data_IF_843301536132
#
_entry.id   IF_843301536132
#
_cell.length_a   1.000
_cell.length_b   1.000
_cell.length_c   1.000
_cell.angle_alpha   90.00
_cell.angle_beta   90.00
_cell.angle_gamma   90.00
#
_symmetry.space_group_name_H-M   'P 1'
#
loop_
_entity.id
_entity.type
_entity.pdbx_description
1 polymer ?
#
# COMPACT_ATOMS: atom_id res chain seq x y z
N UNK A 1 34.13 -0.36 -6.38
CA UNK A 1 33.04 0.26 -6.12
C UNK A 1 32.60 0.40 -7.10
N UNK A 2 30.81 0.25 -6.64
CA UNK A 2 29.59 -0.45 -8.06
C UNK A 2 29.36 0.86 -8.30
N UNK A 3 29.29 0.79 -10.11
CA UNK A 3 28.85 1.65 -10.98
C UNK A 3 27.35 1.93 -11.15
N UNK A 4 26.44 2.69 -10.15
CA UNK A 4 25.53 3.10 -9.68
C UNK A 4 25.07 3.95 -11.47
N UNK A 5 24.09 3.17 -12.23
CA UNK A 5 23.59 3.54 -13.29
C UNK A 5 22.56 4.83 -12.38
N UNK A 6 22.52 6.29 -13.53
CA UNK A 6 21.73 7.18 -13.09
C UNK A 6 20.50 6.75 -13.81
N UNK A 7 19.64 6.92 -12.65
CA UNK A 7 17.82 7.02 -13.10
C UNK A 7 17.25 7.06 -14.06
N UNK A 8 17.97 8.56 -15.28
CA UNK A 8 18.10 8.64 -16.16
C UNK A 8 17.97 7.74 -17.10
N UNK A 9 19.73 7.60 -17.18
CA UNK A 9 19.54 6.17 -17.64
C UNK A 9 19.35 5.07 -17.98
N UNK A 10 18.72 4.62 -16.74
CA UNK A 10 18.18 3.27 -16.48
C UNK A 10 16.68 3.49 -17.44
N UNK A 11 16.03 4.60 -17.23
CA UNK A 11 14.67 5.18 -17.75
C UNK A 11 14.90 4.96 -19.43
N UNK A 12 15.81 5.85 -19.87
CA UNK A 12 16.15 5.32 -21.10
C UNK A 12 16.44 4.13 -21.37
N UNK A 13 17.08 3.60 -21.47
CA UNK A 13 17.29 2.04 -21.19
C UNK A 13 16.01 1.28 -21.72
N UNK A 14 15.48 1.40 -20.09
CA UNK A 14 13.69 0.92 -20.23
C UNK A 14 12.90 0.94 -21.83
N UNK A 15 13.13 2.24 -21.92
CA UNK A 15 12.26 3.23 -23.02
C UNK A 15 12.33 2.05 -24.31
N UNK A 16 14.06 2.45 -24.33
CA UNK A 16 14.72 1.95 -25.77
C UNK A 16 14.56 0.63 -25.92
N UNK A 17 14.57 -0.41 -24.90
CA UNK A 17 14.20 -2.40 -24.75
C UNK A 17 12.52 -2.14 -24.97
N UNK A 18 11.58 -1.23 -25.08
CA UNK A 18 9.99 -1.49 -25.08
C UNK A 18 9.33 -0.90 -25.73
N UNK A 19 9.92 -0.49 -27.67
CA UNK A 19 9.48 0.47 -28.34
C UNK A 19 7.86 0.69 -29.05
N UNK A 20 6.88 -0.67 -28.45
CA UNK A 20 5.77 -0.99 -28.96
C UNK A 20 5.08 -0.34 -27.32
N UNK A 21 5.37 0.10 -26.39
CA UNK A 21 4.83 0.76 -25.42
C UNK A 21 4.22 1.80 -25.11
N UNK A 22 2.81 2.23 -25.86
CA UNK A 22 2.12 3.70 -25.62
C UNK A 22 2.64 4.67 -23.86
N UNK A 23 2.72 5.71 -24.24
CA UNK A 23 2.89 6.42 -23.17
C UNK A 23 1.76 6.61 -22.24
N UNK A 24 0.38 6.20 -22.43
CA UNK A 24 -0.56 6.18 -22.00
C UNK A 24 -0.01 4.88 -21.10
N UNK A 25 0.41 3.39 -21.38
CA UNK A 25 0.93 2.31 -20.84
C UNK A 25 1.81 2.41 -19.56
N UNK A 26 2.92 3.61 -20.38
CA UNK A 26 3.83 3.51 -18.92
C UNK A 26 2.99 4.33 -17.93
N UNK A 27 2.21 5.15 -18.41
CA UNK A 27 1.78 6.14 -16.87
C UNK A 27 0.94 5.23 -16.32
N UNK A 28 -0.03 4.09 -17.13
CA UNK A 28 -0.66 3.18 -16.30
C UNK A 28 0.40 2.33 -15.10
N UNK A 29 1.26 1.62 -15.54
CA UNK A 29 2.25 0.95 -14.92
C UNK A 29 2.84 1.55 -13.75
N UNK A 30 3.12 2.89 -13.67
CA UNK A 30 3.53 4.06 -13.22
C UNK A 30 2.77 4.14 -11.69
N UNK A 31 1.43 4.43 -12.04
CA UNK A 31 0.02 4.63 -10.93
C UNK A 31 0.12 3.27 -10.86
N UNK A 32 -0.46 2.25 -11.27
CA UNK A 32 0.10 0.60 -10.45
C UNK A 32 1.14 1.02 -9.35
N UNK A 33 2.16 0.93 -9.80
CA UNK A 33 3.43 0.80 -9.14
C UNK A 33 3.47 1.92 -8.04
N UNK A 34 3.06 3.00 -7.92
CA UNK A 34 2.48 3.92 -7.06
C UNK A 34 1.56 3.17 -6.03
N UNK A 35 0.62 2.91 -6.61
CA UNK A 35 -0.42 2.54 -5.64
C UNK A 35 -0.11 1.54 -4.70
N UNK A 36 0.62 0.32 -5.55
CA UNK A 36 1.13 -0.77 -4.70
C UNK A 36 1.93 -0.33 -3.77
N UNK A 37 2.95 0.28 -3.55
CA UNK A 37 4.28 0.94 -3.26
C UNK A 37 3.01 1.63 -1.76
N UNK A 38 2.29 2.59 -2.26
CA UNK A 38 1.01 3.20 -1.13
C UNK A 38 0.59 2.25 -0.12
N UNK A 39 0.31 1.41 -0.94
CA UNK A 39 -0.92 0.08 -0.21
C UNK A 39 0.61 -1.18 0.77
N UNK A 40 1.57 -1.08 0.26
CA UNK A 40 2.86 -1.60 1.35
C UNK A 40 2.75 -1.23 2.46
N UNK A 41 3.24 0.17 2.23
CA UNK A 41 3.50 1.15 3.12
C UNK A 41 2.41 1.41 4.27
N UNK A 42 1.01 1.88 3.80
CA UNK A 42 0.11 1.52 4.75
C UNK A 42 -0.01 -0.12 5.73
N UNK A 43 0.00 -1.23 4.84
CA UNK A 43 0.35 -2.28 5.55
C UNK A 43 0.71 -2.67 6.34
N UNK A 44 2.75 -2.11 6.36
CA UNK A 44 3.85 -2.02 6.68
C UNK A 44 3.18 -1.29 8.44
N UNK A 45 3.33 0.17 8.13
CA UNK A 45 2.70 0.81 9.16
C UNK A 45 1.79 -0.20 10.42
N UNK A 46 0.96 -0.54 9.39
CA UNK A 46 -0.04 -1.56 10.87
C UNK A 46 0.86 -2.71 11.20
N UNK A 47 1.58 -3.29 10.78
CA UNK A 47 2.35 -4.48 11.19
C UNK A 47 3.35 -4.01 12.33
N UNK A 48 3.62 -2.53 11.86
CA UNK A 48 4.56 -2.01 13.09
C UNK A 48 3.97 -1.50 14.29
N UNK A 49 3.06 -0.88 14.05
CA UNK A 49 1.42 -0.48 15.43
C UNK A 49 1.56 -2.14 15.93
N UNK A 50 1.50 -3.29 15.47
CA UNK A 50 0.77 -4.49 15.98
C UNK A 50 2.20 -4.94 17.09
N UNK A 51 2.96 -4.93 16.02
CA UNK A 51 4.72 -5.46 16.98
C UNK A 51 5.11 -4.71 17.78
N UNK A 52 4.86 -3.08 17.99
CA UNK A 52 5.13 -2.43 19.23
C UNK A 52 4.13 -2.93 20.59
N UNK A 53 2.68 -3.34 20.15
CA UNK A 53 2.18 -3.98 21.32
C UNK A 53 1.79 -4.92 21.52
N UNK A 54 2.87 -6.07 20.99
CA UNK A 54 3.41 -7.16 21.17
C UNK A 54 2.49 -8.28 20.73
N UNK A 55 1.59 -7.57 19.46
CA UNK A 55 0.35 -8.59 19.05
C UNK A 55 0.95 -9.34 18.48
N UNK A 56 0.65 -10.70 18.03
CA UNK A 56 0.91 -11.42 16.92
C UNK A 56 -0.52 -11.15 15.68
N UNK A 57 -0.28 -11.61 14.36
CA UNK A 57 -1.62 -11.39 13.52
C UNK A 57 -2.32 -12.79 13.74
N UNK A 58 -2.21 -13.67 14.68
CA UNK A 58 -3.45 -14.29 15.37
C UNK A 58 -4.25 -13.78 16.29
N UNK A 59 -3.79 -12.97 17.40
CA UNK A 59 -4.23 -11.93 17.90
C UNK A 59 -5.22 -10.73 17.16
N UNK A 60 -4.49 -10.19 16.54
CA UNK A 60 -4.99 -9.50 16.54
C UNK A 60 -6.17 -9.71 14.60
N UNK A 61 -6.37 -10.97 13.86
CA UNK A 61 -7.21 -11.87 13.70
C UNK A 61 -8.51 -11.77 14.25
N UNK A 62 -8.67 -12.55 15.56
CA UNK A 62 -9.33 -12.80 16.80
C UNK A 62 -9.69 -11.62 17.09
N UNK A 63 -9.00 -10.66 17.33
CA UNK A 63 -9.96 -9.32 17.61
C UNK A 63 -11.01 -8.30 16.52
N UNK A 64 -10.88 -8.56 15.45
CA UNK A 64 -11.50 -8.17 13.93
C UNK A 64 -12.36 -9.39 13.56
N UNK A 65 -12.15 -10.35 13.87
CA UNK A 65 -13.07 -11.59 13.16
C UNK A 65 -13.04 -12.10 12.13
N UNK A 66 -11.47 -11.89 11.26
CA UNK A 66 -11.38 -11.96 10.42
C UNK A 66 -9.87 -13.45 10.26
N UNK A 67 -9.32 -14.19 9.47
CA UNK A 67 -8.19 -15.03 9.13
C UNK A 67 -7.15 -14.56 9.91
N UNK A 68 -6.61 -14.73 10.67
CA UNK A 68 -4.90 -14.42 10.28
C UNK A 68 -4.23 -14.45 8.71
N UNK A 69 -4.59 -15.19 7.95
CA UNK A 69 -4.04 -15.13 6.15
C UNK A 69 -4.90 -13.53 6.03
N UNK A 70 -5.79 -13.13 6.62
CA UNK A 70 -6.68 -11.70 5.90
C UNK A 70 -5.74 -10.68 6.42
N UNK A 71 -5.07 -11.04 7.79
CA UNK A 71 -4.16 -9.75 8.45
C UNK A 71 -2.92 -9.93 7.93
N UNK A 72 -1.88 -11.16 7.21
CA UNK A 72 -1.13 -11.26 6.84
C UNK A 72 -1.22 -10.55 5.22
N UNK A 73 -2.10 -10.60 4.72
CA UNK A 73 -2.37 -9.95 3.21
C UNK A 73 -2.37 -8.81 3.71
N UNK A 74 -3.42 -8.05 4.53
CA UNK A 74 -3.58 -6.55 4.77
C UNK A 74 -2.04 -5.95 5.35
N UNK A 75 -0.87 -6.26 5.64
CA UNK A 75 0.16 -6.07 6.16
C UNK A 75 1.18 -6.23 5.12
N UNK A 76 0.71 -7.22 4.42
CA UNK A 76 1.43 -7.13 2.76
C UNK A 76 1.31 -5.83 2.07
N UNK A 77 0.22 -5.30 2.16
CA UNK A 77 -0.52 -3.86 1.06
C UNK A 77 -1.39 -4.84 0.38
N UNK A 78 -2.27 -6.21 0.48
CA UNK A 78 -2.93 -6.99 -0.57
C UNK A 78 -4.36 -6.48 0.78
N UNK A 79 -4.87 -5.01 0.61
CA UNK A 79 -5.87 -4.27 0.76
C UNK A 79 -7.41 -4.53 -0.36
N UNK A 80 -8.23 -4.91 0.26
CA UNK A 80 -9.59 -4.95 -0.93
C UNK A 80 -11.07 -4.47 0.00
N UNK A 81 -10.76 -3.94 0.93
CA UNK A 81 -12.01 -3.53 1.10
C UNK A 81 -11.80 -2.79 2.51
N UNK A 82 -12.33 -1.66 2.47
CA UNK A 82 -11.97 -0.64 3.47
C UNK A 82 -12.80 -1.04 5.10
N UNK A 83 -13.83 -1.67 5.37
CA UNK A 83 -14.31 -2.07 6.78
C UNK A 83 -12.82 -2.88 7.33
N UNK A 84 -12.43 -4.02 6.59
CA UNK A 84 -10.91 -4.81 7.18
C UNK A 84 -9.74 -3.98 7.61
N UNK A 85 -9.93 -2.86 6.77
CA UNK A 85 -8.78 -1.71 7.46
C UNK A 85 -9.30 -1.10 8.78
N UNK A 86 -10.56 -0.67 8.86
CA UNK A 86 -11.14 -0.01 9.68
C UNK A 86 -11.03 -0.77 10.96
N UNK A 87 -11.73 -1.87 10.86
CA UNK A 87 -11.57 -2.79 11.69
C UNK A 87 -10.14 -3.69 12.42
N UNK A 88 -9.41 -3.34 11.49
CA UNK A 88 -7.76 -3.60 11.66
C UNK A 88 -7.81 -2.47 12.59
N UNK A 89 -7.14 -1.32 12.23
CA UNK A 89 -6.87 -0.03 12.99
C UNK A 89 -7.61 0.11 14.34
N UNK A 90 -8.87 0.10 14.58
CA UNK A 90 -9.70 -0.22 15.61
C UNK A 90 -8.87 -1.38 16.56
N UNK A 91 -8.87 -2.53 15.67
CA UNK A 91 -8.34 -3.68 16.95
C UNK A 91 -6.59 -2.81 17.49
N UNK A 92 -6.50 -1.89 17.09
CA UNK A 92 -4.90 -1.51 17.27
C UNK A 92 -5.41 -0.46 17.50
N UNK A 93 -6.06 0.33 17.99
CA UNK A 93 -6.46 1.58 18.74
C UNK A 93 -6.36 3.19 18.05
N UNK A 94 -5.73 2.50 16.32
CA UNK A 94 -5.54 3.79 15.76
C UNK A 94 -7.02 4.23 14.71
N UNK A 95 -6.85 5.32 14.37
CA UNK A 95 -7.99 5.83 13.21
C UNK A 95 -7.50 5.41 11.69
N UNK A 96 -8.28 5.02 11.55
CA UNK A 96 -8.25 5.22 9.74
C UNK A 96 -9.34 6.27 9.26
N UNK A 97 -8.56 7.25 8.80
CA UNK A 97 -8.94 8.14 7.67
C UNK A 97 -9.09 8.25 6.50
N UNK A 98 -10.11 8.31 5.94
CA UNK A 98 -9.97 8.21 4.19
C UNK A 98 -10.89 9.52 3.55
N UNK A 99 -10.09 10.26 2.65
CA UNK A 99 -10.04 11.25 1.95
C UNK A 99 -10.44 11.41 0.47
N UNK A 100 -11.45 11.48 -0.39
CA UNK A 100 -11.66 11.64 -1.74
C UNK A 100 -11.09 13.55 -1.84
N UNK A 101 -10.05 13.26 -3.39
CA UNK A 101 -9.70 14.68 -3.51
C UNK A 101 -10.24 14.87 -5.02
N UNK A 102 -11.33 16.03 -5.35
CA UNK A 102 -11.91 16.22 -6.65
C UNK A 102 -11.08 17.87 -7.06
N UNK A 103 -10.61 17.73 -7.60
CA UNK A 103 -9.71 19.05 -8.10
C UNK A 103 -9.05 19.88 -6.93
N UNK A 104 -9.62 20.99 -6.76
CA UNK A 104 -9.06 21.26 -5.43
C UNK A 104 -9.77 21.11 -4.40
N UNK A 105 -10.66 20.52 -3.68
CA UNK A 105 -11.51 19.72 -2.91
C UNK A 105 -10.93 18.74 -2.61
N UNK A 106 -10.95 18.78 -1.09
CA UNK A 106 -10.59 17.48 -0.18
C UNK A 106 -12.22 16.86 0.70
N UNK A 107 -12.73 16.00 0.19
CA UNK A 107 -13.18 15.48 1.49
C UNK A 107 -13.20 14.46 2.06
N UNK A 108 -13.58 14.24 3.54
CA UNK A 108 -13.21 12.91 4.37
C UNK A 108 -14.72 12.26 4.82
N UNK A 109 -14.26 11.06 5.28
CA UNK A 109 -14.96 10.55 6.20
C UNK A 109 -14.47 10.07 7.35
N UNK A 110 -15.20 10.53 8.29
CA UNK A 110 -14.33 10.01 9.85
C UNK A 110 -14.76 8.67 10.07
#
# INVERSE_FOLDING_TARGET
>A
MGEYSSWAEVKRRMRESAPDVSDAEWERRKQTARTATEAHVLGHHLREIREEQNLTQADVAKAVGISQARVSQVERGEIHNLETMRSYAAALGARLTVSIEYGDRVGGAA
#
